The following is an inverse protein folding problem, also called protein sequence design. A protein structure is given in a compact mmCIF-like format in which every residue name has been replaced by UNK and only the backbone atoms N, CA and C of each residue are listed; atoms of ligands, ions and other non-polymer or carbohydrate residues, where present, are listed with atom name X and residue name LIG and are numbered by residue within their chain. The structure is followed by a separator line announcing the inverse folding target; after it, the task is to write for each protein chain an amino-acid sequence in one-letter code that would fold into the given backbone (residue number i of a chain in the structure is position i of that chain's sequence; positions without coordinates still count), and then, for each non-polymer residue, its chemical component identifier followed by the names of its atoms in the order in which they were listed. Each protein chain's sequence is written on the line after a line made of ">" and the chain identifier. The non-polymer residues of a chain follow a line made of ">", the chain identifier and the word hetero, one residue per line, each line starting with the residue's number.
data_IF_911655990646
#
_entry.id   IF_911655990646
#
_cell.length_a   1.000
_cell.length_b   1.000
_cell.length_c   1.000
_cell.angle_alpha   90.00
_cell.angle_beta   90.00
_cell.angle_gamma   90.00
#
_symmetry.space_group_name_H-M   'P 1'
#
loop_
_entity.id
_entity.type
_entity.pdbx_description
1 polymer ?
#
# COMPACT_ATOMS: atom_id res chain seq x y z
N UNK A 1 4.43 21.41 -36.49
CA UNK A 1 3.13 22.29 -35.87
C UNK A 1 3.53 22.76 -34.59
N UNK A 2 3.60 24.24 -34.77
CA UNK A 2 3.99 25.46 -33.19
C UNK A 2 3.29 24.39 -32.24
N UNK A 3 3.83 23.93 -31.31
CA UNK A 3 3.19 24.10 -29.67
C UNK A 3 2.43 25.69 -29.65
N UNK A 4 1.31 25.28 -28.98
CA UNK A 4 0.90 27.05 -28.63
C UNK A 4 1.28 27.19 -27.66
N UNK A 5 1.08 28.48 -27.21
CA UNK A 5 2.05 29.46 -26.04
C UNK A 5 1.59 29.06 -24.66
N UNK A 6 0.47 28.19 -24.60
CA UNK A 6 -0.41 27.79 -23.54
C UNK A 6 0.79 26.64 -23.62
N UNK A 7 0.50 25.67 -24.22
CA UNK A 7 1.54 24.44 -24.20
C UNK A 7 2.98 24.62 -23.77
N UNK A 8 3.43 25.30 -24.60
CA UNK A 8 4.60 25.53 -23.77
C UNK A 8 5.05 26.22 -22.70
N UNK A 9 4.09 27.41 -22.00
CA UNK A 9 3.94 27.89 -20.20
C UNK A 9 3.87 26.67 -19.51
N UNK A 10 2.98 26.27 -19.57
CA UNK A 10 2.76 24.88 -18.89
C UNK A 10 3.73 23.99 -18.66
N UNK A 11 4.09 23.49 -19.92
CA UNK A 11 5.64 22.56 -19.51
C UNK A 11 6.41 23.62 -19.11
N UNK A 12 6.90 24.76 -19.11
CA UNK A 12 7.94 25.21 -18.84
C UNK A 12 7.85 25.52 -17.08
N UNK A 13 6.43 25.72 -16.74
CA UNK A 13 6.28 25.90 -15.41
C UNK A 13 6.03 24.50 -14.64
N UNK A 14 6.04 23.47 -15.30
CA UNK A 14 6.02 22.44 -14.27
C UNK A 14 7.83 21.81 -14.53
N UNK A 15 8.37 22.50 -15.39
CA UNK A 15 9.79 21.84 -15.25
C UNK A 15 10.24 23.07 -14.61
N UNK A 16 9.83 24.14 -14.21
CA UNK A 16 10.44 25.07 -13.16
C UNK A 16 9.94 24.83 -11.28
N UNK A 17 8.84 24.17 -11.50
CA UNK A 17 8.30 23.26 -10.03
C UNK A 17 9.22 22.44 -9.93
N UNK A 18 9.48 21.01 -10.87
CA UNK A 18 10.34 20.03 -10.42
C UNK A 18 11.44 20.49 -10.34
N UNK A 19 12.18 21.39 -10.78
CA UNK A 19 13.91 22.03 -10.48
C UNK A 19 13.98 22.80 -9.06
N UNK A 20 12.75 23.63 -8.48
CA UNK A 20 12.23 24.22 -7.54
C UNK A 20 12.46 23.49 -6.15
N UNK A 21 11.41 22.30 -6.29
CA UNK A 21 11.74 21.27 -5.74
C UNK A 21 12.72 20.94 -5.17
N UNK A 22 13.16 20.25 -6.38
CA UNK A 22 14.66 19.27 -6.37
C UNK A 22 16.09 20.39 -5.89
N UNK A 23 15.26 21.61 -5.70
CA UNK A 23 16.84 22.43 -5.12
C UNK A 23 16.27 23.02 -3.84
N UNK A 24 15.04 22.55 -3.15
CA UNK A 24 14.81 23.18 -2.11
C UNK A 24 15.47 21.99 -1.10
N UNK A 25 15.46 22.79 0.49
CA UNK A 25 16.17 21.86 1.55
C UNK A 25 15.17 20.49 1.85
N UNK A 26 16.54 19.24 2.49
CA UNK A 26 15.70 18.50 2.80
C UNK A 26 14.41 18.44 3.63
N UNK A 27 14.42 19.12 4.08
CA UNK A 27 13.16 19.10 5.13
C UNK A 27 12.27 19.32 4.39
N UNK A 28 11.75 20.34 3.15
CA UNK A 28 10.91 20.44 2.37
C UNK A 28 10.45 19.78 1.76
N UNK A 29 11.40 18.94 1.04
CA UNK A 29 11.32 17.83 0.07
C UNK A 29 10.82 16.54 0.91
N UNK A 30 11.01 16.28 2.04
CA UNK A 30 10.62 15.31 2.73
C UNK A 30 9.39 15.89 3.38
N UNK A 31 8.85 17.26 3.52
CA UNK A 31 7.75 17.69 3.67
C UNK A 31 6.50 17.50 2.80
N UNK A 32 7.13 17.65 1.34
CA UNK A 32 6.07 17.25 0.26
C UNK A 32 5.94 15.79 -0.23
N UNK A 33 6.78 15.00 0.40
CA UNK A 33 6.98 13.45 -0.18
C UNK A 33 5.83 12.93 1.37
N UNK A 34 5.75 13.78 2.20
CA UNK A 34 4.99 13.32 2.96
C UNK A 34 3.50 13.83 3.04
N UNK A 35 3.28 15.20 2.82
CA UNK A 35 2.07 15.32 2.00
C UNK A 35 1.38 15.39 0.94
N UNK A 36 2.67 14.86 0.16
CA UNK A 36 2.03 14.57 -1.45
C UNK A 36 0.49 14.08 -1.67
N UNK A 37 -0.46 13.66 -1.27
CA UNK A 37 -1.76 13.52 -1.37
C UNK A 37 -2.57 14.98 -0.89
N UNK A 38 -2.16 15.61 -0.50
CA UNK A 38 -2.71 17.22 -0.19
C UNK A 38 -1.86 17.89 -1.43
N UNK A 39 -1.26 17.57 -1.80
CA UNK A 39 -0.40 18.47 -2.84
C UNK A 39 -1.00 17.74 -3.89
N UNK A 40 -1.22 16.68 -4.21
CA UNK A 40 -1.56 15.96 -5.56
C UNK A 40 -3.67 16.34 -6.01
N UNK A 41 -4.33 16.53 -4.62
CA UNK A 41 -5.52 17.00 -4.58
C UNK A 41 -5.67 18.66 -4.98
N UNK A 42 -4.60 19.61 -4.62
CA UNK A 42 -5.08 20.62 -4.86
C UNK A 42 -4.32 21.03 -6.08
N UNK A 43 -3.35 20.51 -6.64
CA UNK A 43 -3.28 20.34 -8.23
C UNK A 43 -4.20 19.75 -9.14
N UNK A 44 -5.31 18.92 -8.90
CA UNK A 44 -5.97 18.33 -9.39
C UNK A 44 -6.93 19.59 -9.59
N UNK A 45 -7.61 19.72 -8.31
CA UNK A 45 -8.69 20.58 -8.10
C UNK A 45 -8.32 22.04 -8.96
N UNK A 46 -6.87 22.17 -9.11
CA UNK A 46 -7.05 23.65 -10.20
C UNK A 46 -6.89 22.76 -11.48
N UNK A 47 -6.91 22.23 -11.95
CA UNK A 47 -6.74 21.17 -13.23
C UNK A 47 -8.42 21.29 -13.52
N UNK A 48 -9.15 20.65 -12.51
CA UNK A 48 -10.58 20.77 -12.64
C UNK A 48 -11.01 22.15 -13.18
N UNK A 49 -10.69 23.03 -12.18
CA UNK A 49 -11.29 24.54 -12.28
C UNK A 49 -10.90 25.63 -13.48
N UNK A 50 -10.09 25.39 -13.47
CA UNK A 50 -9.04 25.72 -14.88
C UNK A 50 -10.17 25.55 -15.80
N UNK A 51 -10.92 24.36 -16.43
CA UNK A 51 -11.70 24.04 -17.43
C UNK A 51 -11.00 24.14 -18.70
N UNK A 52 -9.71 24.10 -19.30
CA UNK A 52 -8.81 24.69 -19.70
C UNK A 52 -8.61 23.23 -20.64
N UNK A 53 -8.86 22.65 -22.05
CA UNK A 53 -8.88 21.82 -22.53
C UNK A 53 -7.12 21.80 -23.64
N UNK A 54 -6.58 22.90 -23.41
CA UNK A 54 -4.86 23.23 -23.99
C UNK A 54 -4.03 23.28 -22.69
N UNK A 55 -4.58 22.78 -21.73
CA UNK A 55 -3.74 22.37 -20.87
C UNK A 55 -3.32 20.85 -20.25
N UNK A 56 -2.25 20.08 -20.36
CA UNK A 56 -2.05 19.00 -20.94
C UNK A 56 -1.39 18.64 -19.12
N UNK A 57 -1.57 18.07 -17.96
CA UNK A 57 -1.03 17.34 -16.85
C UNK A 57 0.42 16.95 -17.52
N UNK A 58 1.45 16.89 -16.95
CA UNK A 58 2.68 16.22 -17.21
C UNK A 58 2.72 15.30 -15.84
N UNK A 59 2.14 14.22 -15.57
CA UNK A 59 2.52 13.13 -14.24
C UNK A 59 3.90 13.56 -14.27
N UNK A 60 5.06 13.87 -14.95
CA UNK A 60 6.38 13.64 -14.48
C UNK A 60 6.38 14.68 -13.15
N UNK A 61 5.67 15.85 -13.22
CA UNK A 61 6.57 16.96 -12.48
C UNK A 61 5.83 16.40 -11.19
N UNK A 62 5.50 15.74 -10.60
CA UNK A 62 5.15 15.21 -9.34
C UNK A 62 5.55 13.46 -9.29
N UNK A 63 6.31 12.99 -10.05
CA UNK A 63 6.21 12.09 -9.62
C UNK A 63 7.62 11.26 -9.14
N UNK A 64 8.33 11.94 -8.60
CA UNK A 64 9.64 11.90 -7.95
C UNK A 64 8.73 11.86 -6.44
N UNK A 65 8.02 12.89 -5.97
CA UNK A 65 7.15 12.68 -4.80
C UNK A 65 6.37 11.45 -4.53
N UNK A 66 5.37 11.18 -5.77
CA UNK A 66 4.63 9.71 -5.63
C UNK A 66 5.39 9.32 -5.53
N UNK A 67 6.61 8.63 -6.17
CA UNK A 67 7.71 7.70 -6.36
C UNK A 67 7.99 7.29 -4.33
N UNK A 68 8.70 8.25 -3.43
CA UNK A 68 8.37 8.34 -2.33
C UNK A 68 7.74 8.50 -1.39
N UNK A 69 6.68 8.84 -1.64
CA UNK A 69 5.57 8.81 -1.06
C UNK A 69 5.03 6.98 -0.72
N UNK A 70 4.76 6.53 -2.15
CA UNK A 70 4.30 5.27 -2.21
C UNK A 70 5.56 4.25 -1.35
N UNK A 71 6.58 4.39 -1.52
CA UNK A 71 7.50 3.63 -0.87
C UNK A 71 7.84 3.69 0.90
N UNK A 72 7.75 4.80 0.84
CA UNK A 72 6.98 5.29 2.78
C UNK A 72 5.80 4.27 2.60
N UNK A 73 4.80 4.33 2.62
CA UNK A 73 3.36 3.85 2.57
C UNK A 73 3.30 2.00 2.21
N UNK A 74 4.31 1.77 1.38
CA UNK A 74 5.06 0.27 1.31
C UNK A 74 5.48 0.23 2.64
N UNK A 75 6.41 0.59 2.85
CA UNK A 75 7.70 0.46 4.29
C UNK A 75 6.59 0.69 5.30
N UNK A 76 5.94 1.29 5.67
CA UNK A 76 4.64 1.08 7.05
C UNK A 76 4.09 0.28 7.31
N UNK A 77 3.82 -1.07 6.02
CA UNK A 77 3.02 -1.77 5.93
C UNK A 77 3.86 -3.33 5.79
N UNK A 78 4.79 -3.55 5.68
CA UNK A 78 5.95 -4.34 4.65
C UNK A 78 6.64 -4.36 6.73
N UNK A 79 7.17 -3.47 7.20
CA UNK A 79 8.04 -3.49 8.53
C UNK A 79 7.06 -4.12 9.47
N UNK A 80 5.89 -3.92 10.09
CA UNK A 80 5.50 -4.81 11.02
C UNK A 80 4.97 -6.11 10.38
N UNK A 81 4.70 -5.98 9.09
CA UNK A 81 4.64 -7.44 8.58
C UNK A 81 5.84 -7.95 9.03
N UNK A 82 6.77 -8.21 8.54
CA UNK A 82 8.26 -8.97 8.85
C UNK A 82 8.67 -9.27 10.02
N UNK A 83 8.23 -7.84 10.77
CA UNK A 83 8.30 -7.91 12.70
C UNK A 83 7.88 -8.90 12.99
N UNK A 84 6.38 -9.18 12.37
CA UNK A 84 5.45 -10.32 12.98
C UNK A 84 6.03 -11.96 12.81
N UNK A 85 7.49 -11.90 12.16
CA UNK A 85 7.69 -13.29 11.76
C UNK A 85 9.39 -13.22 11.78
N UNK A 86 9.43 -12.14 13.38
CA UNK A 86 10.90 -12.45 13.39
C UNK A 86 11.38 -13.57 14.47
N UNK A 87 11.76 -14.38 13.78
CA UNK A 87 12.03 -15.75 14.92
C UNK A 87 11.39 -16.98 14.21
N UNK A 88 12.26 -18.24 14.42
CA UNK A 88 11.58 -19.42 13.74
C UNK A 88 10.54 -20.29 14.55
N UNK A 89 10.23 -19.62 15.59
CA UNK A 89 8.44 -20.23 16.47
C UNK A 89 8.17 -19.08 16.23
N UNK A 90 7.78 -17.78 15.47
CA UNK A 90 7.01 -16.60 15.62
C UNK A 90 5.74 -16.81 15.23
N UNK A 91 4.79 -16.70 15.35
CA UNK A 91 2.97 -16.76 14.91
C UNK A 91 2.76 -15.63 15.28
N UNK A 92 2.21 -14.79 14.21
CA UNK A 92 1.11 -13.40 14.19
C UNK A 92 0.49 -13.87 15.65
N UNK A 93 0.37 -12.72 16.43
CA UNK A 93 -1.17 -12.88 17.22
C UNK A 93 -2.09 -11.93 16.42
N UNK A 94 -3.32 -11.81 16.87
CA UNK A 94 -4.74 -11.16 16.52
C UNK A 94 -4.23 -9.92 16.78
N UNK A 95 -3.73 -9.06 17.71
CA UNK A 95 -3.01 -7.74 18.39
C UNK A 95 -2.46 -6.96 16.84
N UNK A 96 -1.59 -8.14 17.20
CA UNK A 96 -0.67 -7.52 15.51
C UNK A 96 -1.48 -7.15 14.41
N UNK A 97 -1.91 -8.66 14.14
CA UNK A 97 -2.97 -8.36 12.44
C UNK A 97 -3.68 -7.06 12.67
N UNK A 98 -4.54 -6.94 14.00
CA UNK A 98 -5.09 -5.39 14.00
C UNK A 98 -4.57 -4.35 13.77
N UNK A 99 -3.41 -4.57 14.58
CA UNK A 99 -2.58 -3.35 14.06
C UNK A 99 -2.03 -2.64 12.76
N UNK A 100 -1.84 -4.10 11.92
CA UNK A 100 -1.81 -3.88 10.51
C UNK A 100 -2.56 -3.60 9.67
N UNK A 101 -3.45 -3.96 9.89
CA UNK A 101 -5.14 -3.81 9.50
C UNK A 101 -5.45 -2.29 9.33
N UNK A 102 -5.26 -1.43 10.70
CA UNK A 102 -5.16 0.03 11.01
C UNK A 102 -4.38 0.81 10.05
N UNK A 103 -2.64 -0.04 10.06
CA UNK A 103 -2.16 1.29 9.35
C UNK A 103 -2.76 1.27 8.00
N UNK A 104 -2.83 -0.11 7.11
CA UNK A 104 -3.58 -0.20 5.90
C UNK A 104 -4.50 0.77 5.67
N UNK A 105 -5.49 0.13 6.36
CA UNK A 105 -6.70 1.98 6.50
C UNK A 105 -6.62 2.41 6.34
N UNK A 106 -5.51 3.03 7.52
CA UNK A 106 -5.02 4.02 7.51
C UNK A 106 -4.31 5.31 6.58
N UNK A 107 -3.47 3.89 5.45
CA UNK A 107 -2.64 4.23 4.35
C UNK A 107 -4.23 4.38 3.41
N UNK A 108 -4.65 3.65 3.41
CA UNK A 108 -5.89 3.57 2.18
C UNK A 108 -6.88 4.81 1.99
N UNK A 109 -7.07 5.36 3.36
CA UNK A 109 -7.89 6.62 3.74
C UNK A 109 -7.50 7.87 3.18
N UNK A 110 -5.93 8.06 3.47
CA UNK A 110 -5.28 9.32 3.58
C UNK A 110 -5.13 9.29 1.18
N UNK A 111 -4.84 8.13 0.80
CA UNK A 111 -5.12 7.66 -0.49
C UNK A 111 -6.28 7.99 -1.10
N UNK A 112 -7.32 8.38 -0.53
CA UNK A 112 -8.95 8.43 -1.19
C UNK A 112 -9.15 10.09 -1.58
N UNK A 113 -8.03 10.39 -1.29
CA UNK A 113 -8.44 11.91 -1.78
C UNK A 113 -8.36 11.84 -3.86
N UNK A 114 -7.25 10.61 -4.55
CA UNK A 114 -7.67 10.83 -5.72
C UNK A 114 -7.25 9.76 -6.45
N UNK A 115 -8.27 8.87 -7.03
CA UNK A 115 -8.58 7.24 -7.71
C UNK A 115 -7.27 7.23 -7.66
N UNK A 116 -6.28 7.58 -8.87
CA UNK A 116 -5.51 6.65 -9.43
C UNK A 116 -4.20 6.39 -7.75
N UNK A 117 -4.03 7.52 -7.15
CA UNK A 117 -3.77 7.15 -5.74
C UNK A 117 -3.62 6.29 -4.57
N UNK A 118 -5.18 5.77 -4.78
CA UNK A 118 -5.66 4.96 -3.98
C UNK A 118 -5.79 3.50 -4.55
N UNK A 119 -5.38 3.35 -6.24
CA UNK A 119 -4.77 2.39 -7.04
C UNK A 119 -4.12 1.72 -6.54
N UNK A 120 -2.42 2.74 -6.49
CA UNK A 120 -1.32 2.73 -5.98
C UNK A 120 -1.16 2.17 -4.61
N UNK A 121 -1.79 2.61 -3.67
CA UNK A 121 -1.75 2.06 -2.23
C UNK A 121 -2.49 1.00 -2.16
N UNK A 122 -3.59 0.47 -3.42
CA UNK A 122 -4.65 -0.87 -3.18
C UNK A 122 -3.50 -2.26 -3.59
N UNK A 123 -2.62 -1.54 -4.71
CA UNK A 123 -1.20 -2.66 -4.92
C UNK A 123 -0.51 -2.67 -4.10
N UNK A 124 0.25 -1.52 -2.81
CA UNK A 124 1.34 -1.61 -1.71
C UNK A 124 0.40 -2.66 -1.21
N UNK A 125 -0.99 -2.66 -0.57
CA UNK A 125 -1.93 -3.27 0.47
C UNK A 125 -2.05 -4.96 -0.10
N UNK A 126 -2.00 -5.55 -1.86
CA UNK A 126 -1.89 -6.58 -2.09
C UNK A 126 -0.42 -7.15 -1.69
N UNK A 127 0.69 -6.44 -1.89
CA UNK A 127 1.76 -6.45 -1.79
C UNK A 127 2.29 -6.92 -0.32
N UNK A 128 1.27 -6.68 0.40
CA UNK A 128 1.83 -6.70 2.10
C UNK A 128 1.30 -8.17 3.07
N UNK A 129 -0.27 -7.89 1.74
CA UNK A 129 -0.79 -9.69 2.35
C UNK A 129 -0.17 -10.62 1.52
N UNK A 130 0.18 -10.63 0.22
CA UNK A 130 1.26 -11.70 -0.36
C UNK A 130 2.56 -11.84 0.30
N UNK A 131 2.98 -10.87 1.42
CA UNK A 131 4.67 -10.65 1.93
C UNK A 131 4.10 -11.43 3.56
N UNK A 132 2.73 -11.32 3.91
CA UNK A 132 2.51 -12.07 5.01
C UNK A 132 2.54 -13.75 4.68
N UNK A 133 1.32 -14.16 3.60
CA UNK A 133 1.38 -15.63 2.90
C UNK A 133 2.76 -16.31 2.81
N UNK A 134 4.00 -15.06 1.94
CA UNK A 134 5.08 -15.92 2.00
C UNK A 134 5.16 -16.30 3.24
N UNK A 135 5.52 -15.39 4.32
CA UNK A 135 5.94 -15.55 5.39
C UNK A 135 5.63 -16.90 6.21
N UNK A 136 4.52 -16.66 5.83
CA UNK A 136 3.38 -17.71 6.62
C UNK A 136 3.95 -19.31 5.79
N UNK A 137 4.44 -19.07 4.80
CA UNK A 137 4.76 -20.72 3.85
C UNK A 137 6.25 -20.79 4.61
N UNK A 138 6.96 -19.83 4.66
CA UNK A 138 8.47 -20.17 4.79
C UNK A 138 8.72 -20.71 6.52
N UNK A 139 7.57 -20.34 7.15
CA UNK A 139 7.37 -21.04 8.68
C UNK A 139 6.53 -21.94 9.09
N UNK A 140 5.99 -22.50 7.88
CA UNK A 140 5.29 -23.53 7.95
C UNK A 140 6.88 -25.20 8.44
N UNK A 141 6.34 -25.74 9.14
CA UNK A 141 6.87 -26.97 9.58
C UNK A 141 6.29 -28.24 8.33
N UNK A 142 7.56 -28.10 7.70
CA UNK A 142 7.40 -29.56 6.27
C UNK A 142 7.75 -30.45 6.77
N UNK A 143 8.56 -30.99 7.93
CA UNK A 143 9.55 -32.15 7.96
C UNK A 143 9.09 -33.26 8.23
N UNK A 144 9.54 -34.58 8.95
CA UNK A 144 8.65 -35.67 9.09
C UNK A 144 7.82 -35.94 10.45
N UNK A 145 7.72 -34.58 11.29
CA UNK A 145 6.80 -34.25 12.65
C UNK A 145 5.82 -33.72 12.11
N UNK A 146 5.91 -33.04 11.14
CA UNK A 146 4.42 -32.28 10.50
C UNK A 146 3.57 -33.66 9.93
N UNK A 147 4.47 -34.32 9.28
CA UNK A 147 3.50 -35.50 8.41
C UNK A 147 2.78 -36.79 9.27
N UNK A 148 3.61 -37.00 10.81
CA UNK A 148 3.41 -38.27 11.42
C UNK A 148 2.37 -37.84 11.59
N UNK A 149 1.42 -38.95 11.32
CA UNK A 149 -0.08 -39.14 11.59
C UNK A 149 -0.02 -40.74 12.91
N UNK A 150 0.69 -40.25 13.60
CA UNK A 150 0.55 -41.27 15.26
C UNK A 150 -0.68 -40.93 15.57
N UNK A 151 -1.45 -41.98 16.33
CA UNK A 151 -2.78 -41.71 17.00
C UNK A 151 -2.58 -40.91 18.21
N UNK A 152 -3.08 -40.05 18.38
CA UNK A 152 -2.74 -39.12 19.75
C UNK A 152 -3.00 -38.15 19.33
N UNK A 153 -2.84 -36.96 20.50
CA UNK A 153 -3.21 -35.59 20.31
C UNK A 153 -1.92 -34.79 19.21
N UNK A 154 -2.21 -33.27 18.78
CA UNK A 154 -1.22 -32.89 17.49
C UNK A 154 0.13 -32.65 17.88
N UNK A 155 1.36 -33.06 17.47
CA UNK A 155 2.58 -32.62 18.19
C UNK A 155 2.90 -31.02 17.75
N UNK A 156 3.87 -30.46 18.14
CA UNK A 156 4.36 -29.11 18.57
C UNK A 156 4.55 -28.70 16.74
N UNK A 157 4.75 -29.56 15.59
CA UNK A 157 4.96 -29.06 14.21
C UNK A 157 3.64 -28.96 13.68
N UNK A 158 2.41 -30.17 14.18
CA UNK A 158 1.38 -30.00 13.56
C UNK A 158 0.28 -28.21 14.18
N UNK A 159 0.74 -28.23 15.64
CA UNK A 159 -0.02 -27.10 16.85
C UNK A 159 0.88 -26.12 15.50
N UNK A 160 1.45 -25.83 15.31
CA UNK A 160 2.46 -24.65 14.61
C UNK A 160 1.91 -24.32 13.47
N UNK A 161 1.43 -25.42 12.15
CA UNK A 161 1.37 -25.09 11.45
C UNK A 161 -0.35 -24.81 11.30
N UNK A 162 -0.81 -25.28 12.30
CA UNK A 162 -2.60 -24.56 12.32
C UNK A 162 -2.55 -23.38 12.83
N UNK A 163 -1.50 -23.02 13.94
CA UNK A 163 -1.77 -21.79 14.23
C UNK A 163 -1.44 -20.54 13.46
N UNK A 164 -0.57 -21.13 11.76
CA UNK A 164 0.06 -20.32 11.23
C UNK A 164 -1.44 -20.15 10.14
N UNK A 165 -1.92 -21.24 9.67
CA UNK A 165 -3.36 -21.52 8.94
C UNK A 165 -4.01 -20.45 9.71
N UNK A 166 -4.09 -20.63 11.50
CA UNK A 166 -5.52 -19.79 11.53
C UNK A 166 -5.33 -18.02 11.84
N UNK A 167 -3.50 -17.46 11.64
CA UNK A 167 -3.61 -16.71 11.60
C UNK A 167 -3.52 -15.90 9.96
N UNK A 168 -3.38 -16.53 9.01
CA UNK A 168 -3.72 -16.15 7.57
C UNK A 168 -4.93 -15.99 7.54
N UNK A 169 -6.13 -16.71 7.82
CA UNK A 169 -7.15 -17.21 7.73
C UNK A 169 -7.97 -15.86 8.61
N UNK A 170 -7.35 -15.19 9.59
CA UNK A 170 -7.36 -14.13 10.58
C UNK A 170 -7.24 -12.64 9.77
N UNK A 171 -6.46 -12.69 9.26
CA UNK A 171 -5.69 -11.85 8.06
C UNK A 171 -6.82 -11.62 7.35
N UNK A 172 -7.34 -12.63 6.81
CA UNK A 172 -8.60 -12.77 5.62
C UNK A 172 -9.37 -12.24 5.63
N UNK A 173 -9.64 -12.57 6.78
CA UNK A 173 -11.07 -12.29 7.68
C UNK A 173 -10.74 -10.80 7.69
N UNK A 174 -9.86 -10.27 8.31
CA UNK A 174 -10.12 -8.61 8.74
C UNK A 174 -10.06 -7.72 7.56
N UNK A 175 -8.87 -8.24 6.60
CA UNK A 175 -9.02 -7.47 5.26
C UNK A 175 -10.61 -7.10 5.11
N UNK A 176 -11.78 -8.60 5.10
CA UNK A 176 -12.63 -8.64 3.97
C UNK A 176 -13.42 -7.31 5.15
N UNK A 177 -13.04 -7.66 6.37
CA UNK A 177 -13.91 -6.82 7.10
C UNK A 177 -13.97 -5.00 6.92
N UNK A 178 -12.12 -4.50 6.55
CA UNK A 178 -12.08 -3.49 6.45
C UNK A 178 -12.06 -3.17 4.90
N UNK A 179 -12.30 -4.12 3.64
CA UNK A 179 -13.17 -4.22 2.67
C UNK A 179 -14.75 -3.44 2.52
N UNK A 180 -15.17 -4.43 3.39
CA UNK A 180 -16.87 -3.81 3.34
C UNK A 180 -17.06 -2.53 4.49
N UNK A 181 -16.32 -2.19 5.09
CA UNK A 181 -16.59 -0.90 5.84
C UNK A 181 -16.14 0.04 4.87
N UNK A 182 -14.97 -0.23 4.11
CA UNK A 182 -14.70 1.36 3.09
C UNK A 182 -15.51 0.79 1.87
N UNK A 183 -16.48 0.06 1.44
CA UNK A 183 -16.85 -0.11 0.25
C UNK A 183 -17.50 0.84 -0.48
N UNK A 184 -18.29 1.91 -0.11
CA UNK A 184 -18.50 3.21 -0.48
C UNK A 184 -17.56 4.35 -0.54
N UNK A 185 -16.33 3.64 -0.20
CA UNK A 185 -15.18 4.96 -0.17
C UNK A 185 -14.21 4.39 -1.32
N UNK A 186 -13.67 3.09 -1.32
CA UNK A 186 -13.05 2.63 -2.77
C UNK A 186 -14.21 2.06 -3.64
N UNK A 187 -13.17 3.14 -4.96
CA UNK A 187 -13.81 2.57 -5.98
C UNK A 187 -13.57 0.78 -6.85
N UNK A 188 -14.23 0.42 -7.17
CA UNK A 188 -14.41 -1.29 -7.80
C UNK A 188 -12.91 -1.92 -8.37
N UNK A 189 -11.83 -1.13 -8.69
CA UNK A 189 -10.80 -1.01 -9.06
C UNK A 189 -10.23 -1.59 -8.38
N UNK A 190 -9.73 -0.55 -6.92
CA UNK A 190 -9.20 -0.96 -5.42
C UNK A 190 -9.44 -2.12 -4.78
N UNK A 191 -10.91 -2.07 -4.56
CA UNK A 191 -11.34 -3.48 -4.04
C UNK A 191 -11.31 -5.15 -4.76
N UNK A 192 -11.17 -4.53 -5.81
CA UNK A 192 -10.69 -5.72 -6.96
C UNK A 192 -9.20 -6.13 -7.15
N UNK A 193 -8.49 -5.05 -6.58
CA UNK A 193 -7.04 -5.37 -6.42
C UNK A 193 -6.18 -6.65 -5.00
N UNK A 194 -7.36 -5.60 -4.12
CA UNK A 194 -7.33 -6.34 -2.84
C UNK A 194 -8.11 -7.96 -2.62
N UNK A 195 -8.91 -7.87 -2.80
CA UNK A 195 -10.09 -9.27 -2.90
C UNK A 195 -8.79 -10.33 -3.94
N UNK A 196 -8.35 -10.09 -5.22
CA UNK A 196 -7.84 -10.78 -5.73
C UNK A 196 -6.31 -11.30 -5.71
N UNK A 197 -6.03 -10.94 -4.62
CA UNK A 197 -4.78 -11.38 -3.90
C UNK A 197 -5.17 -12.40 -2.79
N UNK A 198 -5.15 -13.85 -3.83
CA UNK A 198 -5.73 -14.91 -3.30
C UNK A 198 -4.28 -15.80 -2.48
N UNK A 199 -4.76 -16.42 -2.05
CA UNK A 199 -3.72 -17.44 -1.08
C UNK A 199 -4.60 -18.93 -0.71
#
# INVERSE_FOLDING_TARGET
>A
MQVSFAEKFWKDLGKFLEDDIGKSSLAVQQMLEEDYPKLLKCYNTLIKKLKYDCFTYDPKVLKKLESSYLSTSLAKMLDPTQSMFSGETAIPSHDQIDSLIRIVTGELSIALVEENLSEQVSKNVAKCIKMFAVKVEQQVESGPEAAQVIGGAPNMGQQKNVSLANSLQYLQLQVQRMLSNMKESLTEPCVKIINDTHF
#
